data_IF_188815607109
#
_entry.id   IF_188815607109
#
_cell.length_a   1.000
_cell.length_b   1.000
_cell.length_c   1.000
_cell.angle_alpha   90.00
_cell.angle_beta   90.00
_cell.angle_gamma   90.00
#
_symmetry.space_group_name_H-M   'P 1'
#
loop_
_entity.id
_entity.type
_entity.pdbx_description
1 polymer ?
#
# COMPACT_ATOMS: atom_id res chain seq x y z
N UNK A 1 -39.43 -22.64 -59.02
CA UNK A 1 -39.00 -24.20 -58.75
C UNK A 1 -38.16 -24.40 -57.10
N UNK A 2 -38.74 -25.71 -56.43
CA UNK A 2 -37.93 -26.03 -55.25
C UNK A 2 -36.78 -26.51 -55.57
N UNK A 3 -35.79 -26.19 -55.28
CA UNK A 3 -34.56 -27.40 -55.76
C UNK A 3 -34.71 -28.52 -54.97
N UNK A 4 -34.35 -30.11 -55.07
CA UNK A 4 -34.53 -31.09 -54.49
C UNK A 4 -33.70 -31.65 -53.86
N UNK A 5 -33.65 -30.93 -52.19
CA UNK A 5 -32.58 -31.44 -51.42
C UNK A 5 -32.38 -33.15 -51.18
N UNK A 6 -31.06 -33.42 -51.27
CA UNK A 6 -30.63 -34.73 -50.98
C UNK A 6 -30.86 -35.47 -49.56
N UNK A 7 -31.17 -36.48 -49.16
CA UNK A 7 -31.30 -37.11 -47.94
C UNK A 7 -29.83 -36.68 -46.72
N UNK A 8 -28.48 -36.20 -47.61
CA UNK A 8 -27.42 -36.02 -47.39
C UNK A 8 -27.02 -34.59 -47.34
N UNK A 9 -27.93 -33.61 -47.21
CA UNK A 9 -27.98 -31.99 -46.99
C UNK A 9 -27.71 -31.81 -45.94
N UNK A 10 -26.77 -30.48 -45.45
CA UNK A 10 -27.35 -29.85 -44.06
C UNK A 10 -28.87 -29.58 -43.82
N UNK A 11 -29.18 -29.09 -44.27
CA UNK A 11 -31.06 -29.01 -43.91
C UNK A 11 -31.64 -30.49 -43.42
N UNK A 12 -31.45 -31.75 -44.19
CA UNK A 12 -32.07 -32.63 -43.63
C UNK A 12 -31.48 -33.18 -42.40
N UNK A 13 -30.13 -32.95 -42.31
CA UNK A 13 -29.27 -33.61 -40.74
C UNK A 13 -29.97 -32.89 -39.83
N UNK A 14 -30.37 -31.61 -39.63
CA UNK A 14 -30.82 -30.46 -38.76
C UNK A 14 -31.94 -30.63 -38.29
N UNK A 15 -32.97 -31.62 -38.62
CA UNK A 15 -34.29 -32.29 -38.66
C UNK A 15 -35.30 -31.00 -38.92
N UNK A 16 -35.27 -30.18 -39.95
CA UNK A 16 -35.68 -28.87 -40.51
C UNK A 16 -36.76 -29.31 -41.30
N UNK A 17 -36.96 -30.16 -41.58
CA UNK A 17 -37.69 -30.79 -43.22
C UNK A 17 -39.46 -31.48 -42.41
N UNK A 18 -39.09 -32.23 -40.84
CA UNK A 18 -40.40 -32.65 -40.30
C UNK A 18 -41.51 -32.17 -39.68
N UNK A 19 -40.71 -30.85 -39.60
CA UNK A 19 -41.46 -29.96 -38.86
C UNK A 19 -42.66 -28.90 -39.09
N UNK A 20 -43.84 -28.52 -39.52
CA UNK A 20 -43.92 -27.90 -40.64
C UNK A 20 -44.22 -26.51 -39.81
N UNK A 21 -43.28 -26.28 -41.00
CA UNK A 21 -43.38 -24.29 -40.29
C UNK A 21 -44.25 -23.45 -39.66
N UNK A 22 -45.55 -23.94 -40.82
CA UNK A 22 -46.59 -22.99 -40.05
C UNK A 22 -47.17 -23.18 -38.73
N UNK A 23 -47.02 -24.25 -37.99
CA UNK A 23 -47.47 -24.75 -37.08
C UNK A 23 -46.55 -23.95 -36.22
N UNK A 24 -45.42 -24.23 -36.02
CA UNK A 24 -44.27 -23.41 -35.08
C UNK A 24 -44.03 -21.86 -35.24
N UNK A 25 -44.25 -21.19 -36.35
CA UNK A 25 -45.17 -20.24 -36.17
C UNK A 25 -46.08 -19.51 -35.42
N UNK A 26 -47.22 -20.45 -35.53
CA UNK A 26 -48.00 -19.83 -34.70
C UNK A 26 -47.89 -20.48 -32.95
N UNK A 27 -47.26 -21.29 -32.35
CA UNK A 27 -47.09 -21.15 -31.34
C UNK A 27 -45.76 -20.04 -30.88
N UNK A 28 -45.25 -19.42 -31.74
CA UNK A 28 -44.42 -17.57 -31.27
C UNK A 28 -45.22 -16.77 -30.86
N UNK A 29 -46.43 -16.58 -31.10
CA UNK A 29 -47.80 -15.58 -31.25
C UNK A 29 -48.38 -15.56 -30.20
N UNK A 30 -48.36 -16.96 -29.26
CA UNK A 30 -48.79 -16.97 -28.10
C UNK A 30 -48.25 -16.18 -27.04
N UNK A 31 -48.75 -15.62 -26.09
CA UNK A 31 -48.46 -14.71 -24.42
C UNK A 31 -47.82 -15.69 -23.81
N UNK A 32 -46.15 -15.97 -23.76
CA UNK A 32 -45.57 -16.88 -23.11
C UNK A 32 -45.72 -16.01 -21.66
N UNK A 33 -46.10 -16.83 -20.55
CA UNK A 33 -45.71 -16.36 -19.09
C UNK A 33 -44.48 -15.71 -18.86
N UNK A 34 -44.65 -14.00 -18.22
CA UNK A 34 -43.81 -13.99 -18.08
C UNK A 34 -42.56 -14.38 -17.21
N UNK A 35 -40.87 -14.43 -17.52
CA UNK A 35 -40.19 -14.94 -16.77
C UNK A 35 -39.81 -16.33 -17.01
N UNK A 36 -40.22 -17.54 -17.46
CA UNK A 36 -40.19 -18.69 -17.77
C UNK A 36 -39.18 -19.15 -18.94
N UNK A 37 -38.75 -17.58 -19.59
CA UNK A 37 -36.86 -17.75 -20.39
C UNK A 37 -35.68 -17.92 -19.65
N UNK A 38 -35.59 -18.60 -18.49
CA UNK A 38 -34.55 -19.02 -17.88
C UNK A 38 -33.29 -18.75 -18.42
N UNK A 39 -33.57 -19.45 -19.86
CA UNK A 39 -31.88 -19.70 -20.76
C UNK A 39 -31.30 -18.09 -21.13
N UNK A 40 -32.09 -17.10 -21.61
CA UNK A 40 -31.15 -15.97 -21.48
C UNK A 40 -31.13 -15.45 -20.23
N UNK A 41 -31.52 -16.18 -19.37
CA UNK A 41 -30.66 -15.33 -17.83
C UNK A 41 -29.76 -16.29 -17.49
N UNK A 42 -29.68 -17.24 -17.93
CA UNK A 42 -28.67 -18.44 -17.60
C UNK A 42 -27.38 -18.64 -18.63
N UNK A 43 -27.74 -17.63 -19.79
CA UNK A 43 -26.32 -17.24 -20.92
C UNK A 43 -26.03 -16.08 -20.78
N UNK A 44 -26.97 -15.09 -19.67
CA UNK A 44 -26.17 -13.95 -19.50
C UNK A 44 -25.52 -14.26 -18.09
N UNK A 45 -26.07 -14.53 -17.21
CA UNK A 45 -24.78 -15.41 -16.15
C UNK A 45 -23.95 -15.77 -16.29
N UNK A 46 -23.54 -16.87 -17.18
CA UNK A 46 -22.68 -17.40 -17.88
C UNK A 46 -21.37 -16.31 -18.26
N UNK A 47 -21.78 -15.64 -19.54
CA UNK A 47 -20.70 -14.62 -20.17
C UNK A 47 -20.50 -14.18 -19.24
N UNK A 48 -21.29 -13.51 -18.51
CA UNK A 48 -20.67 -12.23 -17.21
C UNK A 48 -19.63 -13.26 -16.33
N UNK A 49 -19.68 -14.34 -15.59
CA UNK A 49 -19.22 -14.92 -14.70
C UNK A 49 -17.89 -15.45 -15.63
N UNK A 50 -17.65 -16.01 -17.22
CA UNK A 50 -16.91 -15.71 -17.74
C UNK A 50 -15.94 -15.07 -18.06
N UNK A 51 -16.52 -13.94 -18.34
CA UNK A 51 -15.67 -12.29 -18.80
C UNK A 51 -14.98 -12.01 -17.20
N UNK A 52 -15.57 -12.38 -16.66
CA UNK A 52 -15.05 -11.63 -14.81
C UNK A 52 -14.04 -12.88 -14.44
N UNK A 53 -14.35 -14.18 -15.11
CA UNK A 53 -13.10 -15.27 -14.63
C UNK A 53 -11.89 -15.04 -15.65
N UNK A 54 -12.08 -14.37 -17.28
CA UNK A 54 -10.98 -14.05 -18.22
C UNK A 54 -10.62 -12.50 -17.78
N UNK A 55 -11.36 -11.61 -17.07
CA UNK A 55 -10.78 -10.48 -16.08
C UNK A 55 -9.56 -10.81 -15.38
N UNK A 56 -10.13 -11.73 -14.30
CA UNK A 56 -8.88 -12.28 -13.38
C UNK A 56 -7.94 -13.13 -13.90
N UNK A 57 -8.09 -13.54 -14.87
CA UNK A 57 -6.92 -14.45 -15.27
C UNK A 57 -5.54 -13.96 -15.99
N UNK A 58 -6.43 -12.53 -16.45
CA UNK A 58 -5.50 -11.73 -17.47
C UNK A 58 -4.72 -11.09 -16.07
N UNK A 59 -5.28 -10.57 -15.47
CA UNK A 59 -4.77 -10.17 -14.30
C UNK A 59 -3.66 -10.64 -13.55
N UNK A 60 -4.38 -12.20 -13.02
CA UNK A 60 -3.24 -12.91 -12.54
C UNK A 60 -1.96 -13.18 -14.15
N UNK A 61 -2.21 -12.93 -15.14
CA UNK A 61 -1.01 -13.38 -16.18
C UNK A 61 -0.51 -12.03 -15.98
N UNK A 62 -1.04 -10.98 -15.77
CA UNK A 62 0.20 -9.83 -16.18
C UNK A 62 0.54 -9.43 -14.72
N UNK A 63 0.48 -9.77 -13.31
CA UNK A 63 1.15 -9.96 -12.20
C UNK A 63 2.11 -10.89 -12.55
N UNK A 64 1.96 -11.96 -12.71
CA UNK A 64 2.54 -13.03 -12.63
C UNK A 64 4.94 -12.82 -13.33
N UNK A 65 3.98 -12.01 -14.21
CA UNK A 65 5.23 -11.52 -15.70
C UNK A 65 5.33 -10.10 -15.36
N UNK A 66 5.15 -9.59 -14.16
CA UNK A 66 5.70 -8.36 -14.05
C UNK A 66 5.53 -6.76 -14.71
N UNK A 67 4.44 -7.37 -15.73
CA UNK A 67 3.91 -6.34 -16.68
C UNK A 67 3.00 -5.13 -16.18
N UNK A 68 1.96 -5.71 -14.57
CA UNK A 68 1.63 -5.03 -13.93
C UNK A 68 2.07 -4.14 -12.34
N UNK A 69 3.41 -4.12 -12.98
CA UNK A 69 3.93 -3.17 -11.92
C UNK A 69 3.29 -1.31 -12.68
N UNK A 70 2.31 -1.30 -11.93
CA UNK A 70 1.66 0.29 -12.54
C UNK A 70 2.97 1.42 -11.71
N UNK A 71 3.58 1.54 -12.99
CA UNK A 71 4.62 2.32 -12.48
C UNK A 71 4.20 3.86 -11.79
N UNK A 72 4.79 4.47 -11.10
CA UNK A 72 4.45 5.45 -10.81
C UNK A 72 3.52 6.36 -11.81
N UNK A 73 4.68 6.96 -12.65
CA UNK A 73 4.21 7.64 -14.39
C UNK A 73 2.72 7.00 -15.04
N UNK A 74 2.73 5.58 -14.33
CA UNK A 74 1.31 5.29 -15.29
C UNK A 74 0.01 5.52 -14.53
N UNK A 75 0.30 5.23 -13.02
CA UNK A 75 -0.59 6.12 -12.00
C UNK A 75 -0.81 7.37 -12.44
N UNK A 76 0.27 8.24 -12.51
CA UNK A 76 0.00 9.87 -12.43
C UNK A 76 -0.74 10.30 -13.74
N UNK A 77 -0.31 8.98 -15.22
CA UNK A 77 -1.43 9.35 -16.41
C UNK A 77 -2.62 9.16 -16.16
N UNK A 78 -3.02 7.94 -15.68
CA UNK A 78 -4.57 7.70 -15.02
C UNK A 78 -4.90 8.55 -14.02
N UNK A 79 -4.36 8.99 -13.01
CA UNK A 79 -4.88 10.45 -12.37
C UNK A 79 -5.13 11.42 -13.11
N UNK A 80 -4.22 11.83 -14.08
CA UNK A 80 -4.53 12.88 -14.46
C UNK A 80 -5.79 12.80 -16.07
N UNK A 81 -5.69 11.56 -16.49
CA UNK A 81 -7.34 11.49 -17.13
C UNK A 81 -8.18 11.49 -16.31
N UNK A 82 -8.36 11.02 -14.93
CA UNK A 82 -9.82 10.80 -14.33
C UNK A 82 -9.99 11.91 -13.27
N UNK A 83 -8.99 12.52 -12.90
CA UNK A 83 -9.59 13.97 -11.85
C UNK A 83 -9.86 15.15 -13.33
N UNK A 84 -10.67 15.28 -13.26
CA UNK A 84 -11.60 16.46 -13.72
C UNK A 84 -11.34 17.83 -13.12
N UNK A 85 -11.12 18.70 -13.60
CA UNK A 85 -11.01 20.93 -12.92
C UNK A 85 -11.51 20.65 -11.43
N UNK A 86 -12.82 20.25 -10.99
CA UNK A 86 -13.15 20.36 -9.86
C UNK A 86 -12.43 19.48 -9.30
N UNK A 87 -12.13 18.10 -8.91
CA UNK A 87 -11.39 17.48 -8.21
C UNK A 87 -9.97 17.72 -8.05
N UNK A 88 -9.49 18.35 -9.49
CA UNK A 88 -7.90 18.59 -9.10
C UNK A 88 -7.63 20.10 -8.08
N UNK A 89 -8.81 21.31 -8.08
CA UNK A 89 -9.15 22.00 -6.92
C UNK A 89 -9.36 21.42 -5.83
N UNK A 90 -10.10 20.76 -5.46
CA UNK A 90 -10.61 19.89 -4.24
C UNK A 90 -9.23 18.84 -4.06
N UNK A 91 -8.59 18.46 -4.63
CA UNK A 91 -7.14 17.77 -3.95
C UNK A 91 -6.48 19.00 -3.73
N UNK A 92 -6.29 20.12 -4.49
CA UNK A 92 -5.25 21.09 -4.20
C UNK A 92 -5.78 21.92 -2.98
N UNK A 93 -6.71 22.15 -2.73
CA UNK A 93 -7.65 22.42 -1.32
C UNK A 93 -6.76 21.66 -0.15
N UNK A 94 -7.56 20.00 -0.64
CA UNK A 94 -7.46 19.43 0.81
C UNK A 94 -5.94 18.98 0.26
N UNK A 95 -4.92 19.36 0.01
CA UNK A 95 -3.64 19.45 0.19
C UNK A 95 -3.23 20.68 0.87
N UNK A 96 -3.38 21.65 0.74
CA UNK A 96 -3.23 22.74 0.85
C UNK A 96 -3.76 23.05 2.69
N UNK A 97 -4.91 22.28 3.13
CA UNK A 97 -5.61 21.83 4.39
C UNK A 97 -4.50 20.78 5.11
N UNK A 98 -4.21 19.77 4.52
CA UNK A 98 -3.20 19.47 5.24
C UNK A 98 -1.56 19.75 5.40
N UNK A 99 -1.04 20.45 4.04
CA UNK A 99 -0.29 21.19 4.46
C UNK A 99 0.03 22.00 5.31
N UNK A 100 -1.11 22.26 5.72
CA UNK A 100 -0.92 23.94 7.12
C UNK A 100 -0.62 23.53 8.45
N UNK A 101 -1.45 22.54 8.65
CA UNK A 101 -0.89 21.48 9.82
C UNK A 101 0.32 20.55 9.63
N UNK A 102 0.60 19.67 8.66
CA UNK A 102 1.45 19.08 8.88
C UNK A 102 3.20 19.87 8.63
N UNK A 103 2.83 21.07 7.87
CA UNK A 103 4.16 22.08 7.69
C UNK A 103 4.52 23.16 9.21
N UNK A 104 3.63 22.86 9.87
CA UNK A 104 3.58 23.27 11.20
C UNK A 104 4.57 21.52 12.37
N UNK A 105 3.63 20.83 12.01
CA UNK A 105 4.49 19.65 12.42
C UNK A 105 5.82 19.42 12.21
N UNK A 106 5.87 19.57 10.78
CA UNK A 106 7.26 19.67 10.45
C UNK A 106 8.59 20.50 10.70
N UNK A 107 7.86 21.55 11.12
CA UNK A 107 8.86 23.29 11.45
C UNK A 107 8.68 22.80 13.16
N UNK A 108 8.16 22.21 14.19
CA UNK A 108 7.96 22.06 15.25
C UNK A 108 8.82 20.97 15.66
N UNK A 109 9.04 19.14 14.87
CA UNK A 109 9.80 18.42 14.55
C UNK A 109 11.24 18.80 14.19
N UNK A 110 11.56 19.51 13.39
CA UNK A 110 12.93 20.30 12.91
C UNK A 110 13.58 21.41 13.87
N UNK A 111 12.67 22.10 14.74
CA UNK A 111 12.95 22.36 15.77
C UNK A 111 13.44 22.23 17.16
N UNK A 112 12.61 20.81 17.41
CA UNK A 112 12.96 19.75 18.60
C UNK A 112 14.27 19.11 18.06
N UNK A 113 14.41 18.35 17.00
CA UNK A 113 15.31 18.03 16.88
C UNK A 113 16.64 18.94 16.57
N UNK A 114 16.73 20.37 15.89
CA UNK A 114 17.87 21.43 16.25
C UNK A 114 17.99 21.42 17.64
N UNK A 115 17.18 21.58 18.80
CA UNK A 115 17.67 22.14 19.79
C UNK A 115 18.38 20.66 20.81
N UNK A 116 18.10 19.20 20.30
CA UNK A 116 18.23 18.46 20.64
C UNK A 116 19.78 18.26 20.02
N UNK A 117 20.06 17.97 18.72
CA UNK A 117 21.08 18.26 18.39
C UNK A 117 22.47 19.45 18.70
N UNK A 118 21.56 20.30 18.59
CA UNK A 118 22.24 21.61 19.37
C UNK A 118 23.28 21.02 21.00
N UNK A 119 22.29 20.92 21.60
CA UNK A 119 22.36 20.89 22.96
C UNK A 119 23.73 19.73 22.61
N UNK A 120 22.99 18.52 22.19
CA UNK A 120 24.13 16.90 22.61
C UNK A 120 25.30 17.77 21.77
N UNK A 121 25.24 18.36 21.05
CA UNK A 121 27.01 19.25 20.00
C UNK A 121 27.58 19.58 20.89
N UNK A 122 26.78 20.62 22.41
CA UNK A 122 27.22 21.90 23.02
C UNK A 122 27.83 20.25 24.32
N UNK A 123 27.00 19.33 24.76
CA UNK A 123 27.70 18.48 25.50
C UNK A 123 28.96 17.88 25.05
N UNK A 124 29.08 17.48 23.99
CA UNK A 124 30.11 17.02 22.88
C UNK A 124 31.01 17.79 22.83
N UNK A 125 31.25 18.64 22.72
CA UNK A 125 31.96 19.75 22.69
C UNK A 125 32.70 19.94 23.88
N UNK A 126 32.12 20.68 25.22
CA UNK A 126 32.66 20.18 26.86
C UNK A 126 33.49 19.17 27.26
N UNK A 127 32.79 18.05 26.87
CA UNK A 127 33.35 16.87 27.32
C UNK A 127 34.49 16.59 26.47
N UNK A 128 34.69 16.78 25.35
CA UNK A 128 35.73 17.06 24.56
C UNK A 128 37.42 18.05 25.11
N UNK A 129 36.55 19.03 25.56
CA UNK A 129 37.67 20.31 25.68
C UNK A 129 37.86 19.82 27.35
N UNK A 130 37.21 19.60 28.10
CA UNK A 130 37.92 18.65 29.37
C UNK A 130 38.47 17.34 28.97
N UNK A 131 38.63 16.79 28.42
CA UNK A 131 39.18 15.50 28.07
C UNK A 131 40.80 16.14 27.57
N UNK A 132 40.74 17.15 26.52
CA UNK A 132 41.55 17.84 25.87
C UNK A 132 42.50 18.52 27.05
N UNK A 133 41.94 19.08 28.43
CA UNK A 133 42.64 20.20 29.17
C UNK A 133 43.15 18.84 30.87
N UNK A 134 42.05 17.89 31.13
CA UNK A 134 42.82 16.47 31.04
C UNK A 134 44.19 15.63 30.93
N UNK A 135 43.97 15.74 29.66
CA UNK A 135 45.27 15.27 28.69
C UNK A 135 46.41 16.29 28.87
N UNK A 136 46.43 17.49 28.87
CA UNK A 136 47.30 18.38 29.46
C UNK A 136 47.70 18.41 30.24
N UNK A 137 47.18 18.52 31.17
CA UNK A 137 47.31 18.44 32.99
C UNK A 137 48.05 16.87 33.62
N UNK A 138 47.39 15.98 32.93
CA UNK A 138 48.07 14.83 32.94
C UNK A 138 49.12 14.49 32.44
N UNK A 139 50.20 15.03 31.46
CA UNK A 139 51.30 14.67 31.21
C UNK A 139 51.35 13.57 30.24
N UNK A 140 50.27 12.72 29.43
CA UNK A 140 50.19 11.95 28.52
C UNK A 140 49.72 12.53 27.07
N UNK A 141 50.71 12.79 26.72
CA UNK A 141 50.64 12.67 25.27
C UNK A 141 49.89 11.12 25.00
N UNK A 142 48.99 11.16 24.50
CA UNK A 142 47.95 9.89 23.37
C UNK A 142 48.08 10.31 22.31
N UNK A 143 49.16 9.99 21.54
CA UNK A 143 49.18 9.41 19.89
C UNK A 143 47.96 9.96 19.49
N UNK A 144 47.83 10.96 18.50
CA UNK A 144 47.05 11.07 17.77
C UNK A 144 46.89 10.43 16.21
N UNK A 145 46.18 9.09 16.24
CA UNK A 145 45.89 8.25 15.32
C UNK A 145 44.95 9.39 14.56
N UNK A 146 44.71 9.82 12.91
CA UNK A 146 43.84 10.23 12.42
C UNK A 146 43.24 8.95 11.94
N UNK A 147 41.85 8.87 12.32
CA UNK A 147 40.62 8.82 12.13
C UNK A 147 40.25 9.05 10.93
N UNK A 148 40.38 9.62 9.44
CA UNK A 148 39.49 9.36 8.47
C UNK A 148 38.40 8.49 8.70
N UNK A 149 37.69 9.00 7.37
CA UNK A 149 36.51 8.10 6.98
C UNK A 149 35.15 7.52 7.81
N UNK A 150 34.71 8.73 8.14
CA UNK A 150 33.15 8.83 8.88
C UNK A 150 32.16 8.93 7.65
N UNK A 151 32.18 8.05 6.63
CA UNK A 151 30.91 8.14 5.81
C UNK A 151 30.25 6.78 5.32
N UNK A 152 30.81 5.81 5.69
CA UNK A 152 30.48 4.48 5.32
C UNK A 152 29.08 3.83 6.96
N UNK A 153 29.45 4.30 8.11
CA UNK A 153 29.16 4.26 8.89
C UNK A 153 27.31 3.92 9.10
N UNK A 154 27.03 5.13 7.98
CA UNK A 154 25.61 5.48 8.52
C UNK A 154 24.79 4.53 7.79
N UNK A 155 25.29 4.04 6.54
CA UNK A 155 24.70 3.11 5.62
C UNK A 155 24.20 1.71 6.37
N UNK A 156 25.07 1.31 6.87
CA UNK A 156 25.14 0.13 7.87
C UNK A 156 24.15 -0.30 8.98
N UNK A 157 24.13 0.53 9.73
CA UNK A 157 23.06 0.99 10.70
C UNK A 157 21.66 0.91 9.97
N UNK A 158 20.99 1.38 9.10
CA UNK A 158 19.85 1.42 8.30
C UNK A 158 19.25 0.06 7.51
N UNK A 159 20.50 -1.03 7.29
CA UNK A 159 20.10 -2.14 6.60
C UNK A 159 20.08 -3.13 7.92
N UNK A 160 20.95 -3.17 9.21
CA UNK A 160 20.33 -3.94 10.03
C UNK A 160 19.41 -4.00 10.73
N UNK A 161 18.60 -3.34 11.08
CA UNK A 161 16.97 -2.31 11.71
C UNK A 161 16.01 -3.36 10.70
N UNK A 162 16.28 -3.73 9.39
CA UNK A 162 15.06 -3.97 8.36
C UNK A 162 15.45 -5.48 8.64
N UNK A 163 16.00 -6.26 9.12
CA UNK A 163 16.41 -7.86 9.11
C UNK A 163 15.71 -8.64 10.14
N UNK A 164 15.28 -7.75 10.96
CA UNK A 164 14.36 -8.95 11.83
C UNK A 164 13.12 -9.48 11.88
N UNK A 165 13.10 -10.77 11.47
CA UNK A 165 11.84 -11.79 11.24
C UNK A 165 11.09 -11.49 12.36
N UNK A 166 9.71 -11.05 12.05
CA UNK A 166 8.71 -11.23 12.50
C UNK A 166 8.15 -12.74 12.92
N UNK A 167 8.33 -13.46 13.57
CA UNK A 167 7.48 -14.62 14.31
C UNK A 167 7.98 -14.25 15.92
N UNK A 168 7.19 -14.91 16.78
CA UNK A 168 5.66 -15.40 16.32
C UNK A 168 5.28 -15.49 18.15
N UNK A 169 3.75 -15.06 18.73
CA UNK A 169 3.24 -15.70 19.63
C UNK A 169 3.77 -16.57 21.23
N UNK A 170 2.73 -16.00 21.91
CA UNK A 170 2.74 -16.90 23.19
C UNK A 170 3.33 -16.15 24.40
N UNK A 171 2.52 -15.87 25.45
CA UNK A 171 2.57 -16.09 26.69
C UNK A 171 2.88 -14.91 28.32
N UNK A 172 1.80 -14.36 28.67
CA UNK A 172 1.50 -14.22 29.76
C UNK A 172 1.82 -13.27 30.96
N UNK A 173 0.82 -12.69 31.34
CA UNK A 173 0.89 -11.06 32.87
C UNK A 173 1.23 -9.72 32.57
N UNK A 174 0.30 -9.53 32.15
CA UNK A 174 -0.31 -7.95 32.54
C UNK A 174 -0.06 -7.69 34.25
N UNK A 175 1.14 -7.34 34.80
CA UNK A 175 1.52 -6.47 36.43
C UNK A 175 1.60 -5.50 36.00
N UNK A 176 0.32 -4.57 36.01
CA UNK A 176 0.26 -2.84 36.22
C UNK A 176 1.13 -2.48 37.20
N UNK A 177 2.33 -1.92 36.19
CA UNK A 177 3.25 -1.65 37.30
C UNK A 177 3.06 0.19 37.00
N UNK A 178 1.90 0.91 38.90
CA UNK A 178 1.99 2.03 38.69
C UNK A 178 3.66 2.64 38.61
N UNK A 179 4.20 3.98 38.09
CA UNK A 179 5.04 4.73 38.05
C UNK A 179 5.89 4.61 39.40
N UNK A 180 6.90 4.41 40.13
CA UNK A 180 6.85 5.15 41.37
C UNK A 180 7.69 5.83 40.85
N UNK A 181 7.05 7.19 41.91
CA UNK A 181 7.64 8.54 41.78
C UNK A 181 8.79 8.50 42.27
N UNK A 182 10.24 8.82 41.63
CA UNK A 182 11.12 9.10 42.30
C UNK A 182 11.83 10.30 43.37
N UNK A 183 10.94 10.73 43.58
CA UNK A 183 11.23 12.16 44.08
C UNK A 183 10.38 11.76 45.65
N UNK A 184 10.33 10.79 46.03
CA UNK A 184 9.51 9.77 47.68
C UNK A 184 10.84 9.19 48.25
N UNK A 185 12.00 9.03 46.91
CA UNK A 185 13.23 8.27 47.56
C UNK A 185 13.82 9.92 48.35
N UNK A 186 13.82 11.33 48.25
CA UNK A 186 14.60 12.30 48.76
C UNK A 186 13.96 12.55 49.98
N UNK A 187 14.66 12.48 51.11
CA UNK A 187 14.78 12.65 52.63
C UNK A 187 14.05 14.21 52.32
N UNK A 188 13.32 14.72 52.82
CA UNK A 188 12.93 15.80 53.74
C UNK A 188 13.84 16.75 54.45
N UNK A 189 14.95 16.76 54.34
CA UNK A 189 16.17 17.65 55.20
C UNK A 189 15.74 18.99 54.68
N UNK A 190 15.17 19.80 54.42
CA UNK A 190 15.02 21.29 54.38
C UNK A 190 14.79 22.23 56.07
N UNK A 191 16.71 22.23 56.35
CA UNK A 191 17.25 22.87 57.48
C UNK A 191 15.40 23.61 58.26
N UNK A 192 15.45 23.76 58.81
CA UNK A 192 14.79 24.47 60.30
C UNK A 192 15.57 25.52 60.64
#
# INVERSE_FOLDING_TARGET
>A
MARKITKNSRNARQGLLDVPEPEIRALENLPRAEKTDLTNILIRTAAKNEALLDAKMSKKRSSKNGINKVSKKALEKKIASTVNSMDRERLERALNITNRLDGKVSKSVSRAKFVQTTRKAGWDSINESIKNELALLGGKKLDSKPKGETEDEETELLEELNELPSSSEEGKETASKTPVNLFSLLSADVEE
#
